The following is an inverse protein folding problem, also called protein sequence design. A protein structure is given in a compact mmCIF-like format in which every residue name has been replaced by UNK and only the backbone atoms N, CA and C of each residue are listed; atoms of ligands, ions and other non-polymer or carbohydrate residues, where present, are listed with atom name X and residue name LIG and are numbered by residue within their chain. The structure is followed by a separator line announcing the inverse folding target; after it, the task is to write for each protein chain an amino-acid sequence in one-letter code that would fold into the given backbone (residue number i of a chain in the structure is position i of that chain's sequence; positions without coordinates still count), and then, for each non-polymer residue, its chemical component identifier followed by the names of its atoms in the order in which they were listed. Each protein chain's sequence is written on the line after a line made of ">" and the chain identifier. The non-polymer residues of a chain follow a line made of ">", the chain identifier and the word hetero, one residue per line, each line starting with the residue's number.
data_IF_088858595247
#
_entry.id   IF_088858595247
#
_cell.length_a   1.000
_cell.length_b   1.000
_cell.length_c   1.000
_cell.angle_alpha   90.00
_cell.angle_beta   90.00
_cell.angle_gamma   90.00
#
_symmetry.space_group_name_H-M   'P 1'
#
loop_
_entity.id
_entity.type
_entity.pdbx_description
1 polymer ?
#
# COMPACT_ATOMS: atom_id res chain seq x y z
N UNK A 1 3.76 11.06 7.24
CA UNK A 1 4.11 10.48 6.35
C UNK A 1 2.86 10.85 5.34
N UNK A 2 3.19 11.41 4.26
CA UNK A 2 2.22 11.86 3.17
C UNK A 2 2.42 10.94 1.95
N UNK A 3 0.73 10.61 1.13
CA UNK A 3 1.64 9.86 0.03
C UNK A 3 0.91 10.74 -1.02
N UNK A 4 1.08 10.48 -2.34
CA UNK A 4 -0.04 10.71 -3.27
C UNK A 4 0.08 9.29 -4.69
N UNK A 5 -1.32 9.06 -4.80
CA UNK A 5 -1.23 7.94 -5.67
C UNK A 5 -2.10 8.13 -6.91
N UNK A 6 -1.63 7.43 -8.26
CA UNK A 6 -2.71 6.99 -9.10
C UNK A 6 -3.02 5.78 -9.68
N UNK A 7 -4.11 5.52 -9.93
CA UNK A 7 -4.60 4.15 -10.09
C UNK A 7 -5.73 4.00 -11.06
N UNK A 8 -4.93 2.43 -11.72
CA UNK A 8 -6.17 1.60 -12.06
C UNK A 8 -6.57 0.22 -11.48
N UNK A 9 -7.78 -0.32 -12.22
CA UNK A 9 -8.34 -1.40 -11.56
C UNK A 9 -7.28 -2.79 -10.85
N UNK A 10 -5.96 -2.91 -11.56
CA UNK A 10 -4.93 -3.41 -11.94
C UNK A 10 -3.38 -3.18 -11.43
N UNK A 11 -3.50 -2.00 -11.27
CA UNK A 11 -1.83 -1.40 -10.82
C UNK A 11 -1.97 0.35 -10.50
N UNK A 12 -1.66 0.41 -9.69
CA UNK A 12 -1.34 1.87 -8.81
C UNK A 12 0.51 2.19 -8.78
N UNK A 13 0.62 3.67 -8.58
CA UNK A 13 1.18 4.40 -8.38
C UNK A 13 1.62 5.16 -7.39
N UNK A 14 2.54 4.52 -6.25
CA UNK A 14 2.04 5.46 -4.67
C UNK A 14 3.62 6.33 -4.70
N UNK A 15 3.83 7.57 -4.60
CA UNK A 15 4.80 7.81 -3.65
C UNK A 15 4.69 8.53 -3.08
N UNK A 16 4.91 8.63 -1.78
CA UNK A 16 5.48 8.87 -0.61
C UNK A 16 6.67 10.11 -0.32
N UNK A 17 5.94 11.06 0.75
CA UNK A 17 6.54 11.91 1.07
C UNK A 17 7.03 12.39 2.42
N UNK A 18 7.98 12.86 2.78
CA UNK A 18 7.95 13.35 4.43
C UNK A 18 7.62 14.45 4.26
N UNK A 19 7.33 14.96 5.64
CA UNK A 19 7.36 16.27 6.52
C UNK A 19 7.14 17.10 5.98
N UNK A 20 8.64 17.88 5.39
CA UNK A 20 8.67 18.97 4.11
C UNK A 20 8.61 18.37 2.48
N UNK A 21 8.03 17.21 2.09
CA UNK A 21 7.49 16.87 0.98
C UNK A 21 8.46 16.60 0.15
N UNK A 22 9.97 16.13 0.41
CA UNK A 22 10.73 15.28 -0.13
C UNK A 22 10.41 14.01 -0.40
N UNK A 23 10.73 13.51 -1.37
CA UNK A 23 9.93 11.68 -2.03
C UNK A 23 11.22 11.31 -1.38
N UNK A 24 10.42 10.08 -0.40
CA UNK A 24 11.29 9.40 -0.18
C UNK A 24 11.03 7.65 -0.52
N UNK A 25 9.77 7.62 -0.97
CA UNK A 25 9.50 6.05 -1.71
C UNK A 25 8.74 5.78 -2.66
N UNK A 26 9.04 5.50 -3.61
CA UNK A 26 8.07 5.08 -4.21
C UNK A 26 7.80 3.44 -4.90
N UNK A 27 6.38 3.02 -4.78
CA UNK A 27 6.11 2.23 -4.98
C UNK A 27 5.32 1.74 -6.51
N UNK A 28 5.47 0.68 -7.36
CA UNK A 28 4.44 -0.05 -8.16
C UNK A 28 3.74 -1.12 -7.38
N UNK A 29 2.30 -1.27 -7.67
CA UNK A 29 1.53 -2.29 -7.16
C UNK A 29 0.84 -2.86 -8.54
N UNK A 30 1.30 -3.99 -8.64
CA UNK A 30 0.65 -5.30 -10.04
C UNK A 30 -0.14 -6.14 -9.20
N UNK A 31 -1.21 -6.78 -9.40
CA UNK A 31 -2.52 -7.90 -8.83
C UNK A 31 -1.34 -8.61 -7.59
N UNK A 32 -0.30 -9.37 -8.11
CA UNK A 32 0.97 -10.04 -7.17
C UNK A 32 1.74 -9.75 -6.66
N UNK A 33 1.68 -8.52 -7.60
CA UNK A 33 3.42 -8.02 -6.97
C UNK A 33 3.59 -6.88 -6.68
N UNK A 34 4.89 -6.10 -5.71
CA UNK A 34 4.72 -5.02 -5.21
C UNK A 34 6.45 -4.61 -5.54
N UNK A 35 6.63 -3.39 -6.05
CA UNK A 35 7.89 -3.11 -6.33
C UNK A 35 8.37 -2.13 -6.08
N UNK A 36 9.18 -1.84 -5.30
CA UNK A 36 9.49 -0.84 -4.28
C UNK A 36 10.71 0.04 -4.22
N UNK A 37 10.84 1.22 -4.69
CA UNK A 37 12.13 2.40 -5.03
C UNK A 37 12.46 3.51 -3.51
N UNK A 38 13.41 3.20 -2.65
CA UNK A 38 13.74 3.89 -1.70
C UNK A 38 14.58 4.81 -2.73
N UNK A 39 13.89 6.30 -2.51
CA UNK A 39 14.46 7.84 -3.68
C UNK A 39 15.63 7.98 -3.31
N UNK A 40 15.71 7.89 -1.58
CA UNK A 40 16.61 8.27 -0.66
C UNK A 40 18.05 7.84 -0.74
N UNK A 41 17.73 6.49 -0.38
CA UNK A 41 18.93 6.00 -1.00
C UNK A 41 19.51 5.35 -2.47
N UNK A 42 18.43 5.81 -3.34
CA UNK A 42 18.53 5.48 -4.42
C UNK A 42 18.82 3.98 -4.59
N UNK A 43 17.99 3.11 -3.76
CA UNK A 43 17.82 1.53 -3.78
C UNK A 43 16.90 1.17 -4.26
N UNK A 44 16.48 -0.27 -5.33
CA UNK A 44 14.95 -1.07 -5.15
C UNK A 44 15.12 -2.06 -4.23
N UNK A 45 14.02 -1.93 -3.47
CA UNK A 45 13.51 -3.31 -2.91
C UNK A 45 13.40 -4.68 -3.58
N UNK A 46 14.14 -5.45 -2.74
CA UNK A 46 13.26 -7.20 -3.45
C UNK A 46 12.32 -7.51 -2.64
N UNK A 47 11.16 -8.18 -2.92
CA UNK A 47 10.15 -8.81 -1.66
C UNK A 47 10.60 -8.66 -0.72
N UNK A 48 11.38 -9.39 -0.03
CA UNK A 48 11.43 -9.36 1.24
C UNK A 48 12.07 -7.96 2.17
N UNK A 49 12.97 -7.18 1.92
CA UNK A 49 13.20 -5.62 1.85
C UNK A 49 12.00 -4.99 2.16
N UNK A 50 10.75 -5.52 1.02
CA UNK A 50 9.56 -4.63 1.24
C UNK A 50 8.79 -4.87 2.43
N UNK A 51 9.05 -6.06 3.00
CA UNK A 51 8.02 -6.28 3.71
C UNK A 51 8.86 -5.71 5.16
N UNK A 52 10.07 -5.62 5.04
CA UNK A 52 11.08 -5.33 6.49
C UNK A 52 10.51 -4.20 6.27
N UNK A 53 10.68 -3.30 5.74
CA UNK A 53 10.65 -1.39 5.13
C UNK A 53 8.88 -0.67 6.04
N UNK A 54 8.12 -1.74 5.24
CA UNK A 54 6.55 -1.61 4.84
C UNK A 54 5.80 -3.25 5.55
N UNK A 55 5.82 -3.06 7.07
CA UNK A 55 5.72 -4.66 7.75
C UNK A 55 4.12 -4.62 7.45
N UNK A 56 3.09 -3.86 7.18
CA UNK A 56 1.90 -3.83 6.65
C UNK A 56 1.59 -5.11 5.45
N UNK A 57 2.31 -4.89 4.48
CA UNK A 57 2.36 -5.73 3.39
C UNK A 57 2.50 -7.30 3.83
N UNK A 58 2.63 -7.99 5.36
CA UNK A 58 2.62 -8.96 5.88
C UNK A 58 0.83 -9.59 5.94
N UNK A 59 0.24 -8.55 5.74
CA UNK A 59 -1.29 -8.41 6.28
C UNK A 59 -1.76 -8.04 4.86
N UNK A 60 -1.89 -7.91 4.14
CA UNK A 60 -2.34 -6.71 2.95
C UNK A 60 -1.83 -7.48 1.33
N UNK A 61 -2.23 -7.86 0.91
CA UNK A 61 -1.67 -8.04 -0.81
C UNK A 61 -2.00 -6.88 -1.76
N UNK A 62 -0.94 -7.18 -2.53
CA UNK A 62 -1.04 -6.32 -3.56
C UNK A 62 -2.66 -5.12 -4.38
N UNK A 63 -2.92 -6.66 -4.66
CA UNK A 63 -4.46 -6.20 -5.41
C UNK A 63 -5.60 -5.87 -3.98
N UNK A 64 -5.47 -6.08 -2.88
CA UNK A 64 -6.37 -5.61 -1.76
C UNK A 64 -5.89 -3.97 -1.36
N UNK A 65 -4.44 -3.75 -1.64
CA UNK A 65 -4.20 -2.37 -1.40
C UNK A 65 -4.76 -1.50 -2.30
N UNK A 66 -4.68 -2.24 -3.65
CA UNK A 66 -5.70 -1.55 -5.12
C UNK A 66 -6.74 -1.09 -4.67
N UNK A 67 -7.91 -2.16 -4.25
CA UNK A 67 -9.25 -2.14 -2.99
C UNK A 67 -9.02 -0.97 -2.66
N UNK A 68 -8.35 -0.71 -1.59
CA UNK A 68 -8.43 -0.15 -0.53
C UNK A 68 -8.55 1.84 -1.16
N UNK A 69 -7.04 2.01 -1.78
CA UNK A 69 -7.18 2.94 -2.76
C UNK A 69 -8.21 3.38 -3.52
N UNK A 70 -9.30 2.61 -4.19
CA UNK A 70 -9.95 2.70 -4.98
C UNK A 70 -11.52 2.75 -3.79
N UNK A 71 -11.32 2.86 -2.58
CA UNK A 71 -12.47 3.00 -1.54
C UNK A 71 -13.00 1.75 -1.15
N UNK A 72 -12.45 0.41 -1.47
CA UNK A 72 -13.27 -0.76 -1.41
C UNK A 72 -12.49 -1.27 -0.03
N UNK A 73 -13.44 -2.08 0.42
CA UNK A 73 -12.79 -3.11 1.06
C UNK A 73 -12.52 -4.15 0.35
N UNK A 74 -11.47 -4.58 0.62
CA UNK A 74 -10.80 -5.85 -0.22
C UNK A 74 -12.07 -7.24 -0.16
N UNK A 75 -12.19 -7.79 -0.96
CA UNK A 75 -12.73 -9.02 -1.07
C UNK A 75 -12.88 -10.35 0.43
N UNK A 76 -11.67 -10.49 0.57
CA UNK A 76 -11.22 -11.10 1.73
C UNK A 76 -11.10 -11.07 2.75
N UNK A 77 -11.63 -9.58 2.99
CA UNK A 77 -12.11 -8.67 4.49
C UNK A 77 -13.61 -8.38 4.28
N UNK A 78 -13.84 -8.82 3.27
CA UNK A 78 -15.68 -8.76 3.42
C UNK A 78 -16.64 -10.37 3.54
N UNK A 79 -15.59 -10.84 3.19
CA UNK A 79 -16.70 -11.94 3.35
C UNK A 79 -16.35 -12.92 4.52
N UNK A 80 -17.36 -13.49 5.64
CA UNK A 80 -16.42 -13.87 6.29
C UNK A 80 -16.35 -15.68 6.55
N UNK A 81 -16.31 -16.24 5.52
CA UNK A 81 -15.24 -17.46 4.95
C UNK A 81 -14.15 -17.12 4.91
N UNK A 82 -13.54 -16.27 4.23
CA UNK A 82 -12.40 -15.65 3.63
C UNK A 82 -11.49 -15.13 4.74
N UNK A 83 -12.50 -14.50 5.51
CA UNK A 83 -12.05 -13.61 7.02
C UNK A 83 -11.24 -14.42 7.33
N UNK A 84 -11.89 -15.77 7.94
CA UNK A 84 -11.77 -16.98 8.79
C UNK A 84 -10.19 -17.53 8.47
N UNK A 85 -10.21 -17.58 6.95
CA UNK A 85 -9.02 -18.08 6.63
C UNK A 85 -7.60 -17.51 6.81
N UNK A 86 -8.05 -16.06 6.51
CA UNK A 86 -6.91 -15.03 6.38
C UNK A 86 -6.36 -14.67 8.15
N UNK A 87 -7.56 -14.77 8.87
CA UNK A 87 -6.98 -14.55 10.49
C UNK A 87 -6.26 -15.61 10.84
N UNK A 88 -5.97 -16.55 10.18
CA UNK A 88 -5.15 -17.86 10.34
C UNK A 88 -3.77 -17.43 10.24
N UNK A 89 -3.74 -16.84 9.27
CA UNK A 89 -2.11 -16.33 8.15
C UNK A 89 -1.67 -15.02 8.60
N UNK A 90 -2.41 -14.17 9.15
CA UNK A 90 -1.92 -12.79 9.26
C UNK A 90 -1.70 -12.77 11.16
N UNK A 91 -0.19 -12.09 11.20
CA UNK A 91 0.10 -11.95 12.69
C UNK A 91 -0.15 -10.40 12.87
N UNK A 92 -1.68 -10.76 13.36
CA UNK A 92 -2.38 -8.62 14.11
C UNK A 92 -3.56 -8.84 13.35
N UNK A 93 -4.24 -7.78 13.45
CA UNK A 93 -5.42 -7.34 13.22
C UNK A 93 -5.35 -6.20 12.26
N UNK A 94 -5.88 -6.19 11.40
CA UNK A 94 -7.01 -5.30 10.36
C UNK A 94 -8.20 -4.59 10.74
N UNK A 95 -8.41 -3.45 10.02
CA UNK A 95 -9.30 -2.64 10.68
C UNK A 95 -9.89 -1.44 9.36
N UNK A 96 -10.75 -1.80 8.79
CA UNK A 96 -11.20 -0.62 7.60
C UNK A 96 -12.32 0.04 8.57
N UNK A 97 -12.51 1.74 8.18
CA UNK A 97 -13.35 2.72 8.27
C UNK A 97 -13.97 3.29 7.17
N UNK A 98 -14.98 3.28 6.94
CA UNK A 98 -15.42 4.02 5.50
C UNK A 98 -16.58 5.06 5.95
N UNK A 99 -16.77 6.10 5.11
CA UNK A 99 -17.03 7.40 4.74
C UNK A 99 -18.07 7.48 3.93
N UNK A 100 -19.73 7.92 4.17
CA UNK A 100 -20.23 8.12 2.70
C UNK A 100 -19.90 9.39 2.53
N UNK A 101 -19.99 9.21 1.13
CA UNK A 101 -19.39 10.55 0.03
C UNK A 101 -20.51 10.65 -0.97
N UNK A 102 -20.25 11.17 -2.04
CA UNK A 102 -20.85 12.03 -3.22
C UNK A 102 -21.14 10.26 -4.30
N UNK A 103 -20.13 9.92 -4.34
CA UNK A 103 -19.76 8.77 -5.05
C UNK A 103 -20.31 7.07 -3.83
N UNK A 104 -20.96 6.93 -3.17
CA UNK A 104 -21.36 6.24 -1.95
C UNK A 104 -20.45 6.10 -0.77
N UNK A 105 -20.69 4.66 -0.40
CA UNK A 105 -19.81 4.57 0.97
C UNK A 105 -18.45 3.92 0.53
N UNK A 106 -17.21 4.84 1.08
CA UNK A 106 -15.90 4.65 0.43
C UNK A 106 -14.88 4.28 1.81
N UNK A 107 -14.18 3.29 1.85
CA UNK A 107 -13.17 3.53 2.48
C UNK A 107 -12.19 4.71 2.95
N UNK A 108 -12.17 4.80 4.16
CA UNK A 108 -11.47 6.51 4.21
C UNK A 108 -10.41 6.26 4.91
N UNK A 109 -9.94 5.19 5.54
CA UNK A 109 -9.23 4.53 6.82
C UNK A 109 -8.14 3.28 6.62
N UNK A 110 -7.73 2.74 6.77
CA UNK A 110 -7.29 1.04 7.07
C UNK A 110 -6.21 1.14 8.19
N UNK A 111 -6.84 0.51 8.79
CA UNK A 111 -5.35 0.00 10.43
C UNK A 111 -5.06 -1.44 10.27
N UNK A 112 -3.51 -1.19 10.26
CA UNK A 112 -2.92 -2.43 10.66
C UNK A 112 -2.36 -2.36 12.53
N UNK A 113 -2.56 -3.31 12.86
CA UNK A 113 -2.27 -3.81 14.52
C UNK A 113 -1.22 -4.97 13.96
N UNK A 114 0.05 -5.37 14.08
CA UNK A 114 1.12 -6.19 13.49
C UNK A 114 1.46 -6.61 15.26
N UNK A 115 1.40 -7.78 15.72
CA UNK A 115 1.61 -8.60 17.09
C UNK A 115 3.13 -8.75 17.40
N UNK A 116 3.78 -8.99 15.95
CA UNK A 116 5.46 -9.29 16.45
C UNK A 116 6.36 -8.22 17.09
N UNK A 117 5.53 -7.17 16.27
CA UNK A 117 6.72 -5.76 16.91
C UNK A 117 6.02 -4.63 17.86
N UNK A 118 4.32 -4.66 17.99
CA UNK A 118 3.58 -4.31 18.66
C UNK A 118 3.04 -2.89 18.19
N UNK A 119 3.58 -3.17 16.67
CA UNK A 119 2.93 -1.83 16.23
C UNK A 119 1.87 -1.37 15.91
N UNK A 120 1.91 -0.32 15.15
CA UNK A 120 0.11 0.29 14.87
C UNK A 120 0.35 0.91 13.45
N UNK A 121 -0.01 0.74 12.37
CA UNK A 121 0.12 1.56 11.08
C UNK A 121 -1.25 1.81 10.63
N UNK A 122 -1.17 3.08 10.76
CA UNK A 122 -2.55 4.05 10.27
C UNK A 122 -2.36 4.41 8.92
N UNK A 123 -3.32 4.41 7.37
CA UNK A 123 -3.51 4.98 6.20
C UNK A 123 -4.78 6.01 6.29
N UNK A 124 -4.60 6.90 6.30
CA UNK A 124 -5.92 7.81 5.91
C UNK A 124 -5.56 8.05 4.70
N UNK A 125 -7.48 8.21 4.23
CA UNK A 125 -7.59 8.50 2.48
C UNK A 125 -7.89 10.38 3.22
N UNK A 126 -7.34 11.32 2.84
CA UNK A 126 -7.57 12.40 2.82
C UNK A 126 -8.26 12.72 1.52
N UNK A 127 -8.06 12.54 0.35
CA UNK A 127 -9.08 12.86 -0.58
C UNK A 127 -8.95 12.00 -2.03
N UNK A 128 -9.90 11.38 -2.73
CA UNK A 128 -9.67 10.96 -3.70
C UNK A 128 -10.33 11.50 -4.96
N UNK A 129 -9.85 11.80 -6.19
CA UNK A 129 -9.90 11.99 -7.14
C UNK A 129 -10.27 11.04 -8.48
N UNK A 130 -11.60 11.07 -8.62
CA UNK A 130 -12.08 9.70 -9.83
C UNK A 130 -11.74 10.26 -10.81
N UNK A 131 -11.46 9.30 -11.96
CA UNK A 131 -11.71 9.89 -13.42
C UNK A 131 -10.09 11.06 -13.79
N UNK A 132 -9.71 11.27 -12.29
CA UNK A 132 -8.29 11.62 -13.25
C UNK A 132 -7.34 11.06 -13.13
N UNK A 133 -5.90 11.02 -13.40
CA UNK A 133 -4.70 10.59 -13.76
C UNK A 133 -3.12 11.26 -13.57
N UNK A 134 -2.53 10.90 -12.75
CA UNK A 134 -1.24 11.63 -12.12
C UNK A 134 -0.46 11.44 -13.57
N UNK A 135 0.29 11.64 -14.36
CA UNK A 135 0.99 11.15 -15.22
C UNK A 135 2.27 11.07 -15.23
N UNK A 136 2.36 12.12 -14.23
CA UNK A 136 4.40 11.74 -13.72
C UNK A 136 4.09 10.95 -12.50
N UNK A 137 3.09 10.53 -12.15
CA UNK A 137 3.79 8.75 -11.62
C UNK A 137 3.65 8.12 -11.95
N UNK A 138 3.46 7.89 -13.42
CA UNK A 138 2.86 6.53 -14.02
C UNK A 138 4.29 6.30 -14.84
N UNK A 139 5.18 5.83 -14.25
CA UNK A 139 6.58 5.28 -14.37
C UNK A 139 7.11 3.89 -13.41
N UNK A 140 8.39 3.40 -14.29
CA UNK A 140 8.94 2.02 -13.64
C UNK A 140 9.80 2.74 -12.70
N UNK A 141 10.58 2.25 -11.81
CA UNK A 141 11.54 2.09 -11.35
C UNK A 141 12.82 2.14 -12.12
N UNK A 142 13.59 3.60 -12.21
CA UNK A 142 14.85 2.98 -13.14
C UNK A 142 15.56 1.89 -13.50
N UNK A 143 16.23 1.54 -14.29
CA UNK A 143 16.81 0.06 -14.19
C UNK A 143 18.34 0.32 -13.80
N UNK A 144 18.73 2.10 -13.69
CA UNK A 144 20.00 2.23 -12.67
C UNK A 144 19.85 1.97 -11.36
N UNK A 145 18.93 1.69 -10.87
CA UNK A 145 18.67 1.74 -9.64
C UNK A 145 19.06 0.72 -8.62
N UNK A 146 19.85 0.72 -7.96
CA UNK A 146 20.97 -0.34 -7.55
C UNK A 146 19.87 -1.48 -6.46
N UNK A 147 19.70 -2.86 -6.82
CA UNK A 147 19.18 -3.44 -5.86
C UNK A 147 19.59 -3.66 -4.49
N UNK A 148 18.98 -3.62 -3.27
CA UNK A 148 19.09 -3.68 -1.91
C UNK A 148 19.72 -4.95 -2.01
N UNK A 149 21.21 -5.36 -1.36
CA UNK A 149 21.88 -6.70 -1.42
C UNK A 149 21.16 -7.17 0.09
N UNK A 150 21.06 -8.49 -0.24
CA UNK A 150 20.89 -9.25 0.84
C UNK A 150 21.87 -9.20 1.85
N UNK A 151 21.73 -8.62 3.06
CA UNK A 151 22.78 -9.45 3.99
C UNK A 151 22.21 -10.68 4.62
N UNK A 152 22.94 -11.71 3.35
CA UNK A 152 23.55 -13.07 4.06
C UNK A 152 24.06 -13.14 5.65
#
# INVERSE_FOLDING_TARGET
>A
MNFTFTSSRSRAYIQFKDLIGRKTLFLILDKSEIQAWDILNNRKYNQASVLIALPFFEMIQSNELIAFLWGEIPSTFSDPSKIKSKKENISGEIQFRTKQTTYGQLVEHVSFAIDENNSKIDLFMMNRDFDMQYPHLIREIPGSVLPIKDNS
#
